data_IF_257035161673
#
_entry.id   IF_257035161673
#
_cell.length_a   1.000
_cell.length_b   1.000
_cell.length_c   1.000
_cell.angle_alpha   90.00
_cell.angle_beta   90.00
_cell.angle_gamma   90.00
#
_symmetry.space_group_name_H-M   'P 1'
#
loop_
_entity.id
_entity.type
_entity.pdbx_description
1 polymer ?
#
# COMPACT_ATOMS: atom_id res chain seq x y z
N UNK A 1 -10.75 30.21 -11.00
CA UNK A 1 -10.77 29.44 -9.32
C UNK A 1 -10.33 27.96 -10.24
N UNK A 2 -8.50 27.73 -10.21
CA UNK A 2 -8.03 26.51 -10.36
C UNK A 2 -8.16 25.94 -9.39
N UNK A 3 -8.76 24.29 -9.49
CA UNK A 3 -8.86 23.03 -8.88
C UNK A 3 -7.23 23.31 -8.28
N UNK A 4 -6.93 23.26 -6.74
CA UNK A 4 -5.91 23.31 -6.36
C UNK A 4 -5.41 21.47 -6.48
N UNK A 5 -3.98 21.30 -7.24
CA UNK A 5 -3.99 19.94 -7.34
C UNK A 5 -3.47 18.82 -6.29
N UNK A 6 -4.06 19.47 -5.03
CA UNK A 6 -3.99 18.81 -3.47
C UNK A 6 -5.16 17.94 -2.76
N UNK A 7 -6.40 18.33 -3.43
CA UNK A 7 -7.18 17.40 -2.99
C UNK A 7 -6.79 16.15 -3.04
N UNK A 8 -6.09 15.23 -2.54
CA UNK A 8 -6.35 13.97 -2.48
C UNK A 8 -6.68 14.20 -1.19
N UNK A 9 -7.78 13.15 -1.49
CA UNK A 9 -8.94 12.63 -0.33
C UNK A 9 -7.74 12.02 0.11
N UNK A 10 -7.39 12.33 1.00
CA UNK A 10 -6.77 10.86 2.62
C UNK A 10 -7.62 10.93 3.23
N UNK A 11 -8.15 9.77 3.17
CA UNK A 11 -9.49 9.01 3.79
C UNK A 11 -8.70 8.15 4.72
N UNK A 12 -9.31 7.99 5.85
CA UNK A 12 -8.40 7.17 6.81
C UNK A 12 -9.70 6.11 7.41
N UNK A 13 -9.21 4.63 7.31
CA UNK A 13 -9.67 3.73 7.54
C UNK A 13 -8.63 3.19 8.56
N UNK A 14 -9.93 2.60 9.99
CA UNK A 14 -9.11 2.11 10.82
C UNK A 14 -8.80 0.49 10.17
N UNK A 15 -7.29 -0.45 10.38
CA UNK A 15 -7.96 -1.65 10.17
C UNK A 15 -6.78 -2.37 10.97
N UNK A 16 -7.27 -3.33 11.35
CA UNK A 16 -6.53 -4.60 12.05
C UNK A 16 -5.78 -5.35 11.49
N UNK A 17 -4.64 -5.90 11.70
CA UNK A 17 -3.48 -6.42 11.26
C UNK A 17 -3.42 -7.86 11.85
N UNK A 18 -3.56 -9.09 11.03
CA UNK A 18 -3.53 -10.13 11.49
C UNK A 18 -2.08 -10.88 11.23
N UNK A 19 -1.17 -11.22 11.83
CA UNK A 19 0.28 -11.73 11.29
C UNK A 19 -0.30 -13.39 12.22
N UNK A 20 0.96 -13.81 11.33
CA UNK A 20 1.34 -15.11 11.60
C UNK A 20 1.70 -15.41 13.12
N UNK A 21 2.13 -15.90 14.09
CA UNK A 21 2.33 -15.81 15.38
C UNK A 21 3.97 -15.96 15.24
N UNK A 22 4.74 -15.15 15.64
CA UNK A 22 5.90 -15.29 15.40
C UNK A 22 6.60 -15.03 14.34
N UNK A 23 6.27 -14.28 13.04
CA UNK A 23 6.93 -13.60 12.11
C UNK A 23 7.09 -12.54 11.80
N UNK A 24 6.16 -11.39 12.83
CA UNK A 24 6.27 -10.02 12.50
C UNK A 24 6.11 -9.52 14.07
N UNK A 25 6.91 -8.59 14.50
CA UNK A 25 6.73 -7.47 15.88
C UNK A 25 5.95 -6.33 15.44
N UNK A 26 4.57 -6.71 15.36
CA UNK A 26 3.34 -5.62 14.70
C UNK A 26 3.28 -4.57 15.81
N UNK A 27 3.71 -5.06 17.38
CA UNK A 27 3.34 -3.61 18.53
C UNK A 27 4.59 -2.60 18.16
N UNK A 28 5.34 -2.97 17.36
CA UNK A 28 5.88 -1.56 17.17
C UNK A 28 5.92 -0.83 15.93
N UNK A 29 4.85 -1.09 15.63
CA UNK A 29 4.23 -0.31 13.92
C UNK A 29 3.66 0.73 14.60
N UNK A 30 3.69 1.76 13.79
CA UNK A 30 3.03 3.54 14.39
C UNK A 30 1.66 3.03 14.10
N UNK A 31 0.82 3.85 15.26
CA UNK A 31 -0.45 3.91 15.43
C UNK A 31 -1.39 4.73 13.39
N UNK A 32 -0.70 5.48 12.86
CA UNK A 32 -1.01 5.88 11.50
C UNK A 32 0.24 5.39 10.44
N UNK A 33 -0.87 4.61 9.78
CA UNK A 33 0.33 4.70 8.63
C UNK A 33 -0.43 5.37 7.11
N UNK A 34 0.63 5.70 5.79
CA UNK A 34 0.15 6.37 4.97
C UNK A 34 0.00 5.32 3.82
N UNK A 35 -1.19 5.15 3.07
CA UNK A 35 -1.32 3.97 1.59
C UNK A 35 -1.73 5.00 0.69
N UNK A 36 -0.94 5.06 0.04
CA UNK A 36 -0.61 5.16 -1.26
C UNK A 36 -0.87 4.12 -2.35
N UNK A 37 -1.75 4.60 -2.96
CA UNK A 37 -2.75 3.86 -4.46
C UNK A 37 -1.44 4.04 -5.77
N UNK A 38 -1.12 2.75 -6.14
CA UNK A 38 -0.59 2.77 -7.21
C UNK A 38 -0.82 1.78 -8.56
N UNK A 39 -0.69 2.01 -9.28
CA UNK A 39 -1.74 0.90 -10.66
C UNK A 39 -0.70 -0.56 -10.80
N UNK A 40 -0.97 -1.55 -10.38
CA UNK A 40 -0.28 -2.59 -10.65
C UNK A 40 0.46 -2.95 -11.65
N UNK A 41 -0.13 -2.84 -12.37
CA UNK A 41 1.04 -2.20 -14.06
C UNK A 41 2.35 -1.62 -13.86
N UNK A 42 2.43 -0.75 -12.62
CA UNK A 42 3.48 -0.32 -12.56
C UNK A 42 4.46 -1.19 -11.82
N UNK A 43 3.76 -1.77 -11.05
CA UNK A 43 4.39 -2.63 -9.99
C UNK A 43 4.88 -4.43 -11.05
N UNK A 44 4.32 -4.31 -11.87
CA UNK A 44 5.02 -5.53 -12.68
C UNK A 44 6.48 -5.75 -12.95
N UNK A 45 7.16 -4.79 -12.96
CA UNK A 45 8.85 -4.76 -12.77
C UNK A 45 9.03 -5.19 -11.23
N UNK A 46 8.41 -5.10 -10.00
CA UNK A 46 8.84 -4.89 -8.92
C UNK A 46 7.80 -6.71 -8.62
N UNK A 47 7.09 -7.33 -9.14
CA UNK A 47 6.25 -8.39 -9.38
C UNK A 47 7.78 -9.33 -8.51
N UNK A 48 8.80 -10.00 -8.54
CA UNK A 48 9.86 -10.79 -8.42
C UNK A 48 10.05 -10.35 -7.05
N UNK A 49 10.33 -8.97 -6.42
CA UNK A 49 10.21 -8.53 -5.06
C UNK A 49 8.94 -9.32 -4.08
N UNK A 50 7.45 -9.77 -4.51
CA UNK A 50 7.09 -9.87 -3.98
C UNK A 50 6.72 -11.37 -3.83
N UNK A 51 7.56 -11.81 -4.40
CA UNK A 51 7.70 -13.34 -4.25
C UNK A 51 8.62 -13.85 -2.74
N UNK A 52 9.27 -13.16 -2.90
CA UNK A 52 10.09 -13.63 -1.32
C UNK A 52 9.63 -12.77 -0.13
N UNK A 53 8.45 -12.02 -0.09
CA UNK A 53 7.61 -11.35 0.88
C UNK A 53 6.93 -12.41 1.76
N UNK A 54 7.05 -11.57 2.99
CA UNK A 54 6.46 -12.37 4.51
C UNK A 54 4.60 -11.74 3.86
N UNK A 55 3.57 -12.72 3.93
CA UNK A 55 2.31 -12.38 4.60
C UNK A 55 1.36 -11.93 5.94
N UNK A 56 0.94 -10.53 5.32
CA UNK A 56 0.10 -10.40 6.59
C UNK A 56 -1.51 -9.98 6.08
N UNK A 57 -2.70 -10.45 6.88
CA UNK A 57 -4.13 -10.01 6.86
C UNK A 57 -4.47 -8.71 7.35
N UNK A 58 -5.44 -8.43 6.33
CA UNK A 58 -5.80 -6.80 6.84
C UNK A 58 -7.10 -7.28 7.17
N UNK A 59 -7.83 -6.34 8.13
CA UNK A 59 -8.92 -6.67 8.52
C UNK A 59 -9.59 -4.86 8.51
N UNK A 60 -10.42 -4.46 7.68
CA UNK A 60 -11.05 -3.37 7.92
C UNK A 60 -12.55 -3.14 8.02
N UNK A 61 -12.49 -2.30 9.63
CA UNK A 61 -14.24 -3.01 10.33
C UNK A 61 -14.87 -1.68 10.35
N UNK A 62 -14.15 -0.37 10.01
CA UNK A 62 -15.43 0.61 10.49
C UNK A 62 -15.93 1.92 9.48
N UNK A 63 -15.74 1.47 8.04
CA UNK A 63 -16.54 2.47 7.65
C UNK A 63 -16.27 1.80 6.06
N UNK A 64 -17.71 0.97 5.85
CA UNK A 64 -18.54 0.23 4.44
C UNK A 64 -18.30 1.29 3.54
N UNK A 65 -18.50 2.67 3.28
CA UNK A 65 -18.72 3.37 1.81
C UNK A 65 -17.09 3.56 1.59
N UNK A 66 -16.36 3.85 2.26
CA UNK A 66 -14.71 3.75 2.42
C UNK A 66 -14.09 2.88 1.72
N UNK A 67 -14.43 2.11 2.36
CA UNK A 67 -13.82 0.69 2.27
C UNK A 67 -14.56 -0.41 0.66
N UNK A 68 -15.66 -0.24 0.18
CA UNK A 68 -16.30 0.07 -0.44
C UNK A 68 -15.74 0.29 -2.06
N UNK A 69 -15.26 1.82 -2.12
CA UNK A 69 -15.07 2.47 -2.70
C UNK A 69 -13.23 2.34 -2.61
N UNK A 70 -12.30 1.70 -1.57
CA UNK A 70 -10.99 1.09 -1.72
C UNK A 70 -10.87 0.34 -2.44
N UNK A 71 -11.87 -1.01 -1.82
CA UNK A 71 -11.94 -2.26 -2.73
C UNK A 71 -12.39 -1.74 -4.40
N UNK A 72 -13.45 -1.15 -4.93
CA UNK A 72 -13.50 -0.83 -5.80
C UNK A 72 -12.07 -0.51 -6.78
N UNK A 73 -11.42 0.49 -6.17
CA UNK A 73 -9.98 1.10 -6.65
C UNK A 73 -8.93 -0.61 -7.07
N UNK A 74 -8.97 -1.11 -5.70
CA UNK A 74 -7.98 -2.19 -5.90
C UNK A 74 -8.45 -3.68 -7.09
N UNK A 75 -9.86 -3.20 -7.17
CA UNK A 75 -10.52 -4.51 -7.76
C UNK A 75 -10.43 -3.89 -9.81
N UNK A 76 -10.32 -2.76 -9.69
CA UNK A 76 -9.95 -1.63 -10.86
C UNK A 76 -8.43 -1.66 -10.93
N UNK A 77 -7.69 -3.12 -10.70
CA UNK A 77 -6.33 -3.00 -10.92
C UNK A 77 -4.99 -2.41 -10.22
N UNK A 78 -5.60 -1.29 -8.81
CA UNK A 78 -4.33 -0.54 -8.21
C UNK A 78 -3.95 -1.58 -7.05
N UNK A 79 -3.05 -1.36 -6.48
CA UNK A 79 -2.83 -1.91 -5.48
C UNK A 79 -2.10 -0.50 -4.11
N UNK A 80 -2.06 -1.11 -2.94
CA UNK A 80 -1.93 -0.11 -1.72
C UNK A 80 -0.70 -0.01 -1.31
N UNK A 81 0.44 0.89 -1.86
CA UNK A 81 1.68 0.90 -0.98
C UNK A 81 1.68 1.18 0.38
N UNK A 82 1.71 0.86 1.28
CA UNK A 82 1.82 1.76 3.20
C UNK A 82 3.27 1.75 3.43
N UNK A 83 3.39 3.19 3.21
CA UNK A 83 4.60 3.75 3.78
C UNK A 83 4.62 3.59 5.47
N UNK A 84 6.07 2.99 5.99
CA UNK A 84 5.93 3.17 7.53
C UNK A 84 7.01 4.56 7.59
N UNK A 85 6.61 5.65 8.80
CA UNK A 85 7.51 6.59 8.72
C UNK A 85 8.57 6.28 9.47
N UNK A 86 10.10 6.52 9.35
CA UNK A 86 11.03 5.51 10.02
C UNK A 86 11.01 6.10 11.57
N UNK A 87 10.93 4.96 11.83
CA UNK A 87 10.97 4.87 14.00
C UNK A 87 12.08 3.40 13.66
N UNK A 88 13.56 4.46 14.57
CA UNK A 88 14.15 3.17 14.94
C UNK A 88 14.17 1.80 15.22
N UNK A 89 12.70 1.61 15.87
CA UNK A 89 11.97 0.59 16.25
C UNK A 89 10.87 -0.23 15.34
N UNK A 90 10.61 0.80 14.04
CA UNK A 90 9.78 -0.16 13.34
C UNK A 90 11.07 -0.72 12.26
N UNK A 91 11.02 -2.25 11.94
CA UNK A 91 12.01 -3.24 11.30
C UNK A 91 11.07 -3.03 9.76
N UNK A 92 9.95 -2.46 9.66
CA UNK A 92 8.93 -2.53 8.21
C UNK A 92 9.20 -1.10 7.85
N UNK A 93 9.98 -1.19 6.77
CA UNK A 93 9.71 0.39 6.16
C UNK A 93 8.37 0.70 5.49
N UNK A 94 8.14 -0.50 4.30
CA UNK A 94 7.37 -0.41 3.37
C UNK A 94 6.64 -1.79 3.21
N UNK A 95 5.20 -1.91 2.93
CA UNK A 95 4.17 -3.04 2.88
C UNK A 95 3.67 -2.73 1.93
N UNK A 96 3.12 -3.75 0.99
CA UNK A 96 2.27 -3.56 0.10
C UNK A 96 0.57 -4.41 -0.10
N UNK A 97 -0.28 -3.53 0.40
CA UNK A 97 -1.50 -3.98 0.29
C UNK A 97 -2.19 -3.94 -0.85
N UNK A 98 -2.74 -5.46 -1.29
CA UNK A 98 -3.83 -6.15 -2.32
C UNK A 98 -4.93 -6.06 -2.04
N UNK A 99 -5.73 -6.60 -2.59
CA UNK A 99 -7.18 -7.14 -2.05
C UNK A 99 -7.45 -7.88 -2.80
N UNK A 100 -8.20 -9.25 -2.28
CA UNK A 100 -8.61 -10.24 -3.07
C UNK A 100 -10.00 -10.15 -2.86
N UNK A 101 -10.79 -9.94 -4.23
CA UNK A 101 -12.23 -9.97 -4.17
C UNK A 101 -12.98 -11.40 -4.31
N UNK A 102 -12.00 -12.34 -4.64
CA UNK A 102 -12.44 -13.91 -4.36
C UNK A 102 -12.68 -14.31 -3.06
N UNK A 103 -11.67 -14.03 -2.04
CA UNK A 103 -11.88 -13.89 -0.82
C UNK A 103 -12.15 -13.19 0.15
N UNK A 104 -12.32 -11.87 -0.66
CA UNK A 104 -12.49 -10.56 0.11
C UNK A 104 -11.83 -10.05 1.36
N UNK A 105 -10.81 -10.79 1.20
CA UNK A 105 -9.75 -10.34 2.20
C UNK A 105 -8.38 -9.04 1.55
N UNK A 106 -8.11 -8.15 2.71
CA UNK A 106 -7.06 -7.83 2.30
C UNK A 106 -5.45 -8.40 2.88
N UNK A 107 -4.73 -8.10 1.63
CA UNK A 107 -3.18 -8.85 2.15
C UNK A 107 -2.52 -8.00 2.13
N UNK A 108 -1.71 -8.01 2.93
CA UNK A 108 -0.13 -7.18 3.02
C UNK A 108 0.72 -7.93 2.65
N UNK A 109 1.48 -7.77 1.92
CA UNK A 109 3.01 -8.09 1.36
C UNK A 109 4.01 -7.42 1.87
N UNK A 110 5.05 -7.75 2.66
CA UNK A 110 6.19 -6.62 3.42
C UNK A 110 7.27 -7.48 2.88
N UNK A 111 7.93 -6.83 1.72
CA UNK A 111 9.27 -7.64 0.65
C UNK A 111 10.11 -7.57 2.17
N UNK A 112 11.17 -8.71 1.80
CA UNK A 112 12.30 -8.86 2.27
C UNK A 112 13.53 -7.90 2.24
N UNK A 113 13.43 -7.44 0.34
CA UNK A 113 14.47 -6.90 -0.27
C UNK A 113 13.68 -4.83 0.24
N UNK A 114 13.40 -4.17 1.75
CA UNK A 114 12.32 -3.01 1.36
C UNK A 114 13.14 -2.40 0.93
N UNK A 115 14.81 -1.93 0.94
CA UNK A 115 15.44 -1.09 0.47
C UNK A 115 15.33 -1.00 -1.53
N UNK A 116 15.17 -1.69 -2.05
CA UNK A 116 15.09 -1.91 -4.05
C UNK A 116 13.65 -1.78 -3.88
N UNK A 117 12.63 -2.47 -3.16
CA UNK A 117 11.45 -2.02 -2.99
C UNK A 117 10.96 -0.53 -3.42
N UNK A 118 11.37 0.28 -2.04
CA UNK A 118 11.01 1.95 -1.96
C UNK A 118 11.81 2.25 -3.28
N UNK A 119 13.03 2.00 -3.27
CA UNK A 119 13.83 2.85 -4.73
C UNK A 119 12.62 2.47 -5.91
N UNK A 120 12.18 1.00 -6.33
CA UNK A 120 11.35 0.87 -7.46
C UNK A 120 9.95 1.18 -7.38
N UNK A 121 9.24 1.67 -5.88
CA UNK A 121 8.61 2.31 -5.67
C UNK A 121 8.16 3.65 -6.44
N UNK A 122 9.41 4.65 -5.64
CA UNK A 122 9.75 5.95 -5.67
C UNK A 122 10.09 6.11 -7.65
N UNK A 123 10.58 5.37 -8.28
CA UNK A 123 10.74 5.47 -10.00
C UNK A 123 9.23 5.35 -10.57
N UNK A 124 8.76 4.44 -10.22
CA UNK A 124 7.25 3.99 -10.61
C UNK A 124 6.34 5.32 -10.48
N UNK A 125 6.45 6.05 -9.39
CA UNK A 125 5.61 7.19 -8.59
C UNK A 125 6.14 8.59 -9.28
N UNK A 126 7.40 8.44 -9.99
CA UNK A 126 8.36 9.86 -10.12
C UNK A 126 7.58 9.84 -11.88
N UNK A 127 7.74 8.53 -11.81
CA UNK A 127 7.24 7.66 -13.54
C UNK A 127 5.64 8.59 -13.90
N UNK A 128 5.13 8.18 -13.15
CA UNK A 128 3.75 8.56 -13.18
C UNK A 128 3.18 10.03 -13.65
N UNK A 129 4.14 10.80 -12.17
CA UNK A 129 3.75 11.86 -12.50
C UNK A 129 4.30 12.76 -13.73
N UNK A 130 5.58 12.64 -14.26
CA UNK A 130 6.26 12.69 -15.19
C UNK A 130 4.92 12.89 -16.56
N UNK A 131 4.28 11.24 -16.54
CA UNK A 131 3.72 10.82 -18.10
C UNK A 131 1.86 11.83 -17.66
N UNK A 132 1.87 11.83 -16.82
CA UNK A 132 0.88 12.69 -16.48
C UNK A 132 0.86 14.27 -16.33
N UNK A 133 2.40 15.20 -16.14
CA UNK A 133 2.56 16.08 -17.13
C UNK A 133 2.79 15.94 -17.85
N UNK A 134 3.02 15.14 -19.14
CA UNK A 134 3.17 15.01 -20.85
C UNK A 134 1.66 14.94 -21.48
N UNK A 135 0.86 14.44 -20.89
CA UNK A 135 -0.89 14.21 -21.28
C UNK A 135 -1.18 15.83 -21.37
N UNK A 136 -0.53 16.88 -20.72
CA UNK A 136 -1.42 18.26 -20.61
C UNK A 136 -0.24 18.98 -21.42
#
# INVERSE_FOLDING_TARGET
PRPEPNSRSKRWLPSHVYVNQGEILTDQWPRRLFMQLIPQQLLTTLVPLFRNSRLVQFHFTKDMETLKSLCRIMDNGFAGCVHFSYKASCEVRVLMLLYSSEKKIFIGLIPHDQSNFVNGIRRVIANQQQVLQRSL
#
